data_IF_062077500271
#
_entry.id   IF_062077500271
#
_cell.length_a   1.000
_cell.length_b   1.000
_cell.length_c   1.000
_cell.angle_alpha   90.00
_cell.angle_beta   90.00
_cell.angle_gamma   90.00
#
_symmetry.space_group_name_H-M   'P 1'
#
loop_
_entity.id
_entity.type
_entity.pdbx_description
1 polymer ?
#
# COMPACT_ATOMS: atom_id res chain seq x y z
N UNK A 1 21.20 50.70 12.63
CA UNK A 1 22.41 49.56 11.56
C UNK A 1 21.43 48.80 11.12
N UNK A 2 21.58 49.16 9.94
CA UNK A 2 20.94 48.56 7.96
C UNK A 2 21.54 46.61 7.92
N UNK A 3 21.50 45.83 8.89
CA UNK A 3 21.94 44.71 8.46
C UNK A 3 21.98 44.30 7.30
N UNK A 4 22.69 44.04 6.51
CA UNK A 4 22.95 43.83 5.09
C UNK A 4 22.48 42.59 4.67
N UNK A 5 20.98 41.84 4.24
CA UNK A 5 20.77 41.16 3.56
C UNK A 5 21.38 41.04 2.22
N UNK A 6 22.42 40.78 1.91
CA UNK A 6 22.92 40.30 1.03
C UNK A 6 24.22 39.24 1.37
N UNK A 7 24.41 38.37 0.62
CA UNK A 7 25.21 37.03 0.76
C UNK A 7 24.85 35.65 1.81
N UNK A 8 23.98 35.17 1.09
CA UNK A 8 24.28 33.65 0.42
C UNK A 8 23.76 33.43 -0.84
N UNK A 9 23.00 33.90 -1.56
CA UNK A 9 23.17 33.00 -2.87
C UNK A 9 24.17 32.15 -3.17
N UNK A 10 24.85 31.22 -2.88
CA UNK A 10 26.01 30.64 -3.66
C UNK A 10 25.11 30.33 -5.03
N UNK A 11 25.50 30.34 -5.84
CA UNK A 11 25.35 29.99 -6.74
C UNK A 11 25.92 28.59 -7.04
N UNK A 12 25.61 27.10 -6.48
CA UNK A 12 26.21 26.01 -6.44
C UNK A 12 26.08 25.52 -7.94
N UNK A 13 27.55 25.38 -8.05
CA UNK A 13 27.77 25.35 -9.60
C UNK A 13 27.54 23.43 -8.97
N UNK A 14 27.13 23.00 -9.53
CA UNK A 14 26.68 21.71 -9.84
C UNK A 14 27.40 21.26 -10.51
N UNK A 15 28.50 20.18 -10.40
CA UNK A 15 29.06 19.53 -11.78
C UNK A 15 28.46 18.73 -12.33
N UNK A 16 28.52 18.45 -13.30
CA UNK A 16 27.36 17.78 -14.58
C UNK A 16 27.52 16.27 -14.47
N UNK A 17 28.64 15.90 -13.62
CA UNK A 17 28.59 14.50 -13.21
C UNK A 17 27.67 14.44 -12.32
N UNK A 18 27.68 15.63 -11.40
CA UNK A 18 26.66 15.24 -10.17
C UNK A 18 25.50 15.17 -10.40
N UNK A 19 24.77 15.72 -11.37
CA UNK A 19 23.57 16.40 -12.26
C UNK A 19 23.16 15.20 -12.42
N UNK A 20 23.82 14.13 -13.51
CA UNK A 20 23.77 13.09 -13.76
C UNK A 20 23.16 11.96 -13.18
N UNK A 21 24.25 12.07 -12.10
CA UNK A 21 24.10 10.94 -10.85
C UNK A 21 22.65 10.94 -10.77
N UNK A 22 22.37 11.63 -10.28
CA UNK A 22 20.86 12.81 -9.55
C UNK A 22 19.81 11.93 -10.51
N UNK A 23 20.13 12.50 -11.44
CA UNK A 23 18.89 12.07 -12.48
C UNK A 23 18.79 10.59 -12.89
N UNK A 24 19.71 9.73 -12.90
CA UNK A 24 20.02 8.49 -13.25
C UNK A 24 19.33 7.92 -12.10
N UNK A 25 19.62 8.21 -10.27
CA UNK A 25 18.81 7.62 -9.41
C UNK A 25 17.52 8.09 -9.54
N UNK A 26 16.81 9.85 -9.92
CA UNK A 26 15.41 9.99 -9.95
C UNK A 26 15.02 8.63 -11.29
N UNK A 27 15.65 8.57 -12.39
CA UNK A 27 15.16 7.34 -13.33
C UNK A 27 14.84 6.24 -12.85
N UNK A 28 16.01 5.89 -11.94
CA UNK A 28 15.82 4.18 -11.74
C UNK A 28 14.84 4.14 -10.41
N UNK A 29 14.57 4.93 -9.80
CA UNK A 29 13.71 5.10 -8.90
C UNK A 29 12.01 5.67 -9.49
N UNK A 30 11.84 5.97 -10.37
CA UNK A 30 10.67 6.66 -11.06
C UNK A 30 9.89 7.49 -10.46
N UNK A 31 11.05 9.04 -9.88
CA UNK A 31 10.43 9.74 -9.49
C UNK A 31 10.80 11.23 -10.21
N UNK A 32 9.83 11.91 -10.57
CA UNK A 32 10.60 13.37 -10.80
C UNK A 32 10.59 14.17 -9.84
N UNK A 33 12.02 14.28 -9.57
CA UNK A 33 12.36 15.32 -8.54
C UNK A 33 12.75 17.12 -9.02
N UNK A 34 12.06 17.87 -8.10
CA UNK A 34 11.94 19.46 -8.52
C UNK A 34 13.14 19.55 -8.39
N UNK A 35 13.18 21.04 -8.63
CA UNK A 35 14.95 21.99 -8.72
C UNK A 35 15.23 21.83 -6.82
N UNK A 36 14.41 21.91 -6.28
CA UNK A 36 14.08 22.01 -4.84
C UNK A 36 14.84 20.62 -3.79
N UNK A 37 14.30 19.72 -4.50
CA UNK A 37 14.56 18.29 -4.43
C UNK A 37 15.81 17.66 -4.40
N UNK A 38 15.74 18.52 -5.86
CA UNK A 38 17.50 18.00 -6.14
C UNK A 38 18.62 18.91 -5.74
N UNK A 39 18.37 20.10 -4.91
CA UNK A 39 19.30 20.87 -3.97
C UNK A 39 19.23 20.22 -3.09
N UNK A 40 18.79 20.01 -2.65
CA UNK A 40 18.14 18.77 -1.10
C UNK A 40 19.00 17.33 -0.93
N UNK A 41 19.09 16.85 -2.42
CA UNK A 41 19.77 15.61 -2.81
C UNK A 41 21.53 16.13 -2.74
N UNK A 42 21.83 17.20 -3.03
CA UNK A 42 23.15 17.91 -3.24
C UNK A 42 23.51 18.15 -2.00
N UNK A 43 22.75 18.57 -1.38
CA UNK A 43 23.24 18.51 0.34
C UNK A 43 23.24 17.74 1.34
N UNK A 44 22.26 16.89 1.06
CA UNK A 44 22.78 15.12 1.39
C UNK A 44 23.88 14.42 1.34
N UNK A 45 24.12 14.76 0.44
CA UNK A 45 25.59 14.03 -0.22
C UNK A 45 26.51 15.17 0.09
N UNK A 46 27.07 16.36 0.27
CA UNK A 46 27.48 16.54 0.79
C UNK A 46 28.12 16.86 2.38
N UNK A 47 27.03 16.56 3.38
CA UNK A 47 27.12 16.31 4.48
C UNK A 47 27.37 14.99 4.94
N UNK A 48 28.80 15.31 5.63
CA UNK A 48 29.32 14.11 5.92
C UNK A 48 28.17 13.48 7.51
N UNK A 49 27.72 12.21 7.17
CA UNK A 49 27.30 11.37 7.61
C UNK A 49 27.96 11.16 9.41
N UNK A 50 27.24 11.80 9.98
CA UNK A 50 27.93 11.93 11.82
C UNK A 50 28.02 10.14 11.89
N UNK A 51 29.93 9.64 11.78
CA UNK A 51 29.72 7.76 12.10
C UNK A 51 29.25 7.58 13.70
N UNK A 52 28.05 7.22 13.70
CA UNK A 52 27.78 6.58 15.29
C UNK A 52 26.81 5.86 14.42
N UNK A 53 27.14 4.93 13.80
CA UNK A 53 26.51 3.45 13.37
C UNK A 53 26.79 3.09 14.53
N UNK A 54 25.76 2.80 15.40
CA UNK A 54 26.13 1.47 16.85
C UNK A 54 25.99 0.22 15.82
N UNK A 55 27.19 -0.71 16.55
CA UNK A 55 27.21 -1.83 16.16
C UNK A 55 25.91 -2.73 15.90
N UNK A 56 26.02 -2.56 14.41
CA UNK A 56 24.65 -3.21 13.90
C UNK A 56 24.90 -5.21 14.41
N UNK A 57 23.63 -5.05 14.71
CA UNK A 57 23.59 -7.08 14.81
C UNK A 57 24.02 -7.80 13.66
N UNK A 58 24.55 -8.70 13.48
CA UNK A 58 24.71 -9.79 12.39
C UNK A 58 23.30 -10.66 12.28
N UNK A 59 22.09 -10.37 12.76
CA UNK A 59 20.92 -10.47 12.49
C UNK A 59 19.80 -9.61 10.97
N UNK A 60 20.72 -8.39 11.22
CA UNK A 60 20.25 -7.45 10.16
C UNK A 60 20.63 -7.54 8.95
N UNK A 61 22.55 -7.77 9.08
CA UNK A 61 22.82 -8.14 7.57
C UNK A 61 22.10 -9.33 6.82
N UNK A 62 22.02 -10.39 7.93
CA UNK A 62 21.27 -11.67 6.68
C UNK A 62 19.78 -11.41 6.78
N UNK A 63 19.21 -10.32 6.89
CA UNK A 63 18.24 -9.97 6.52
C UNK A 63 18.05 -9.33 5.54
N UNK A 64 19.11 -8.41 5.50
CA UNK A 64 19.23 -7.27 4.05
C UNK A 64 19.88 -8.30 3.10
N UNK A 65 20.40 -9.49 2.91
CA UNK A 65 21.65 -10.62 2.29
C UNK A 65 20.20 -11.80 1.67
N UNK A 66 19.00 -11.91 2.81
CA UNK A 66 18.17 -12.89 2.38
C UNK A 66 16.96 -11.88 1.71
N UNK A 67 16.85 -10.34 1.98
CA UNK A 67 16.13 -9.37 0.72
C UNK A 67 16.67 -9.30 -0.22
N UNK A 68 18.16 -9.09 -0.58
CA UNK A 68 18.49 -8.99 -2.13
C UNK A 68 18.33 -9.98 -2.35
N UNK A 69 18.67 -11.15 -2.12
CA UNK A 69 18.76 -12.41 -3.12
C UNK A 69 17.27 -12.80 -3.63
N UNK A 70 16.37 -12.19 -2.57
CA UNK A 70 14.50 -12.36 -2.87
C UNK A 70 14.19 -11.59 -4.14
N UNK A 71 14.93 -10.40 -4.02
CA UNK A 71 14.85 -8.93 -5.28
C UNK A 71 15.25 -9.83 -6.49
N UNK A 72 16.34 -10.48 -6.28
CA UNK A 72 16.90 -11.01 -7.30
C UNK A 72 16.29 -11.70 -8.17
N UNK A 73 15.81 -12.79 -7.33
CA UNK A 73 14.59 -13.63 -7.55
C UNK A 73 13.82 -13.37 -7.76
N UNK A 74 12.81 -12.09 -7.57
CA UNK A 74 11.77 -11.44 -8.23
C UNK A 74 12.10 -11.34 -9.78
N UNK A 75 13.03 -10.32 -9.79
CA UNK A 75 13.72 -9.86 -10.98
C UNK A 75 14.03 -10.67 -12.61
N UNK A 76 14.83 -12.07 -11.73
CA UNK A 76 14.75 -13.40 -12.69
C UNK A 76 13.63 -13.80 -13.51
N UNK A 77 12.51 -14.25 -12.61
CA UNK A 77 11.32 -14.45 -12.55
C UNK A 77 10.29 -13.25 -13.44
N UNK A 78 10.38 -11.98 -13.08
CA UNK A 78 9.70 -11.34 -13.86
C UNK A 78 10.18 -11.30 -15.56
N UNK A 79 11.43 -11.34 -15.74
CA UNK A 79 11.77 -11.38 -16.99
C UNK A 79 11.10 -12.94 -17.84
N UNK A 80 10.51 -14.20 -16.95
CA UNK A 80 10.01 -15.10 -17.72
C UNK A 80 8.38 -14.23 -17.75
N UNK A 81 7.91 -13.70 -17.23
CA UNK A 81 6.21 -13.36 -17.66
C UNK A 81 6.51 -13.37 -18.79
N UNK A 82 7.28 -12.68 -20.35
CA UNK A 82 6.75 -12.99 -21.19
C UNK A 82 6.47 -13.88 -22.12
N UNK A 83 7.46 -14.85 -22.01
CA UNK A 83 7.32 -16.26 -22.00
C UNK A 83 6.04 -17.00 -21.71
N UNK A 84 5.67 -17.15 -20.94
CA UNK A 84 4.39 -17.38 -20.22
C UNK A 84 3.27 -17.10 -21.27
N UNK A 85 3.21 -15.68 -21.40
CA UNK A 85 2.25 -14.97 -22.06
C UNK A 85 2.19 -15.09 -23.66
N UNK A 86 3.65 -15.79 -24.18
CA UNK A 86 3.61 -16.40 -25.72
C UNK A 86 2.94 -17.49 -25.63
N UNK A 87 3.10 -18.48 -24.32
CA UNK A 87 2.53 -19.65 -24.74
C UNK A 87 0.98 -19.54 -24.65
N UNK A 88 0.54 -18.88 -24.20
CA UNK A 88 -1.13 -18.60 -23.46
C UNK A 88 -1.42 -17.82 -25.33
N UNK A 89 -0.79 -16.94 -25.46
CA UNK A 89 -1.60 -16.40 -26.91
C UNK A 89 -1.14 -17.50 -28.48
N UNK A 90 0.10 -18.80 -27.82
CA UNK A 90 0.20 -19.21 -28.94
C UNK A 90 -0.54 -20.93 -28.76
N UNK A 91 -1.31 -20.68 -28.02
CA UNK A 91 -2.19 -21.73 -27.16
C UNK A 91 -3.93 -21.08 -27.33
N UNK A 92 -4.03 -20.23 -27.32
CA UNK A 92 -5.08 -19.09 -27.96
C UNK A 92 -5.28 -19.34 -29.73
N UNK A 93 -4.13 -18.79 -29.86
CA UNK A 93 -4.01 -19.10 -31.71
C UNK A 93 -4.59 -20.40 -32.59
N UNK A 94 -4.14 -21.34 -31.78
CA UNK A 94 -4.34 -22.72 -31.67
C UNK A 94 -5.58 -23.22 -32.02
N UNK A 95 -6.85 -22.33 -30.49
CA UNK A 95 -7.78 -22.85 -31.05
C UNK A 95 -8.72 -21.63 -31.82
N UNK A 96 -8.33 -20.47 -32.42
CA UNK A 96 -8.92 -19.76 -33.14
C UNK A 96 -8.21 -20.26 -34.80
N UNK A 97 -7.38 -20.93 -35.25
CA UNK A 97 -7.04 -21.38 -36.19
C UNK A 97 -7.95 -22.81 -36.27
N UNK A 98 -8.04 -23.94 -34.98
CA UNK A 98 -8.80 -24.84 -35.33
C UNK A 98 -10.42 -24.71 -35.55
N UNK A 99 -11.38 -23.19 -35.27
CA UNK A 99 -12.43 -22.69 -35.33
C UNK A 99 -12.34 -22.26 -36.92
N UNK A 100 -11.86 -21.40 -36.94
CA UNK A 100 -12.07 -21.04 -38.89
C UNK A 100 -11.53 -22.24 -39.50
N UNK A 101 -10.50 -22.88 -39.61
CA UNK A 101 -10.34 -24.23 -40.56
C UNK A 101 -11.82 -25.06 -40.58
N UNK A 102 -12.83 -25.52 -39.21
CA UNK A 102 -13.74 -26.10 -39.30
C UNK A 102 -15.05 -24.96 -39.25
N UNK A 103 -14.69 -23.88 -39.28
CA UNK A 103 -16.58 -22.93 -38.95
C UNK A 103 -16.85 -23.51 -37.78
N UNK A 104 -16.35 -23.54 -36.37
CA UNK A 104 -16.77 -24.29 -35.62
C UNK A 104 -17.47 -22.76 -35.18
N UNK A 105 -18.81 -22.95 -34.62
CA UNK A 105 -20.21 -21.85 -33.99
C UNK A 105 -20.37 -22.29 -32.81
N UNK A 106 -20.62 -21.59 -32.00
CA UNK A 106 -21.55 -22.04 -30.57
C UNK A 106 -23.36 -22.80 -31.24
N UNK A 107 -22.89 -24.23 -30.71
CA UNK A 107 -23.83 -25.12 -30.60
C UNK A 107 -23.49 -25.96 -31.65
N UNK A 108 -22.19 -25.98 -32.07
CA UNK A 108 -21.73 -26.83 -33.22
C UNK A 108 -21.84 -28.40 -32.91
N UNK A 109 -22.89 -29.43 -33.27
CA UNK A 109 -22.43 -30.95 -32.30
C UNK A 109 -21.26 -31.10 -33.18
N UNK A 110 -20.32 -31.20 -32.61
CA UNK A 110 -19.17 -31.72 -32.87
C UNK A 110 -19.18 -33.37 -32.27
N UNK A 111 -18.33 -34.29 -33.45
CA UNK A 111 -18.43 -35.88 -32.99
C UNK A 111 -16.77 -36.17 -33.81
N UNK A 112 -16.41 -37.75 -33.10
CA UNK A 112 -15.39 -38.50 -33.60
C UNK A 112 -14.33 -37.39 -33.16
N UNK A 113 -13.11 -37.88 -34.16
CA UNK A 113 -11.65 -37.25 -33.79
C UNK A 113 -11.66 -35.59 -33.79
N UNK A 114 -12.28 -34.84 -34.23
CA UNK A 114 -12.73 -33.43 -33.99
C UNK A 114 -13.11 -32.97 -32.76
N UNK A 115 -13.74 -33.99 -31.97
CA UNK A 115 -14.06 -33.67 -30.64
C UNK A 115 -13.26 -33.63 -29.81
N UNK A 116 -11.98 -34.53 -29.89
CA UNK A 116 -10.86 -34.95 -28.77
C UNK A 116 -9.91 -33.61 -29.13
N UNK A 117 -9.38 -33.47 -30.64
CA UNK A 117 -8.98 -32.43 -30.44
C UNK A 117 -9.05 -31.48 -30.12
N UNK A 118 -11.00 -30.72 -30.69
CA UNK A 118 -11.46 -29.32 -29.82
C UNK A 118 -10.87 -29.64 -28.23
N UNK A 119 -11.34 -30.77 -27.62
CA UNK A 119 -11.41 -31.18 -26.50
C UNK A 119 -9.57 -30.41 -25.78
N UNK A 120 -8.78 -31.37 -25.99
CA UNK A 120 -7.39 -31.51 -26.38
C UNK A 120 -6.99 -29.89 -26.29
N UNK A 121 -7.13 -28.93 -26.99
CA UNK A 121 -6.86 -27.69 -27.88
C UNK A 121 -6.79 -26.86 -26.81
N UNK A 122 -8.44 -27.19 -26.10
CA UNK A 122 -9.27 -26.33 -25.23
C UNK A 122 -8.24 -26.41 -23.47
N UNK A 123 -7.94 -27.72 -23.46
CA UNK A 123 -7.27 -28.59 -22.20
C UNK A 123 -5.87 -27.57 -22.09
N UNK A 124 -5.61 -27.64 -22.78
CA UNK A 124 -3.95 -27.45 -23.33
C UNK A 124 -3.84 -25.91 -22.76
N UNK A 125 -4.60 -24.47 -23.77
CA UNK A 125 -5.08 -23.38 -23.52
C UNK A 125 -5.46 -23.05 -22.13
N UNK A 126 -6.55 -23.86 -21.37
CA UNK A 126 -6.51 -23.71 -20.36
C UNK A 126 -5.87 -23.73 -19.22
N UNK A 127 -4.59 -24.80 -19.61
CA UNK A 127 -3.67 -25.43 -18.39
C UNK A 127 -2.47 -24.49 -18.75
N UNK A 128 -2.13 -23.63 -20.20
CA UNK A 128 -1.47 -22.82 -19.90
C UNK A 128 -1.62 -21.27 -19.53
N UNK A 129 -3.38 -21.17 -19.53
CA UNK A 129 -3.78 -19.20 -18.50
C UNK A 129 -3.40 -19.87 -17.14
N UNK A 130 -3.75 -20.95 -16.66
CA UNK A 130 -3.69 -21.91 -14.98
C UNK A 130 -2.38 -21.38 -14.88
N UNK A 131 -1.13 -22.11 -15.52
CA UNK A 131 0.49 -21.74 -15.45
C UNK A 131 0.70 -19.77 -15.44
N UNK A 132 0.35 -20.00 -16.20
CA UNK A 132 0.50 -18.32 -16.12
C UNK A 132 -0.31 -17.37 -14.88
N UNK A 133 -1.36 -17.59 -14.59
CA UNK A 133 -1.89 -16.63 -13.62
C UNK A 133 -1.48 -17.60 -11.60
N UNK A 134 -0.74 -18.77 -12.09
CA UNK A 134 -0.17 -19.10 -10.51
C UNK A 134 1.23 -18.50 -10.73
N UNK A 135 1.78 -18.52 -11.70
CA UNK A 135 3.26 -17.79 -11.54
C UNK A 135 3.14 -16.04 -11.14
N UNK A 136 2.18 -15.85 -11.98
CA UNK A 136 1.99 -14.44 -11.77
C UNK A 136 1.41 -13.98 -10.19
N UNK A 137 0.50 -14.85 -9.19
CA UNK A 137 0.24 -14.52 -7.86
C UNK A 137 1.46 -15.03 -7.15
N UNK A 138 2.07 -15.94 -7.63
CA UNK A 138 3.14 -15.90 -6.91
C UNK A 138 4.51 -15.20 -6.82
N UNK A 139 4.43 -14.77 -7.73
CA UNK A 139 5.43 -13.19 -8.16
C UNK A 139 4.65 -12.21 -7.54
N UNK A 140 3.63 -11.77 -7.34
CA UNK A 140 2.99 -10.60 -6.87
C UNK A 140 2.80 -10.74 -5.01
N UNK A 141 3.10 -12.16 -4.80
CA UNK A 141 3.08 -12.51 -3.35
C UNK A 141 4.37 -12.43 -2.81
N UNK A 142 5.68 -12.80 -3.77
CA UNK A 142 6.72 -12.76 -3.22
C UNK A 142 7.24 -10.70 -3.50
N UNK A 143 6.56 -10.00 -4.06
CA UNK A 143 6.78 -8.95 -4.44
C UNK A 143 6.34 -7.79 -2.97
N UNK A 144 5.11 -8.40 -2.68
CA UNK A 144 4.02 -7.98 -1.65
C UNK A 144 5.25 -8.29 -0.25
N UNK A 145 5.77 -9.72 0.10
CA UNK A 145 6.53 -9.50 1.29
C UNK A 145 7.63 -8.98 1.38
N UNK A 146 8.72 -8.94 -0.03
CA UNK A 146 9.47 -8.06 -0.28
C UNK A 146 9.65 -6.75 0.55
N UNK A 147 8.40 -5.97 0.02
CA UNK A 147 8.06 -4.57 0.21
C UNK A 147 7.71 -4.29 1.70
N UNK A 148 6.80 -5.63 2.39
CA UNK A 148 6.51 -5.61 3.84
C UNK A 148 7.89 -5.65 4.47
N UNK A 149 8.83 -6.47 4.18
CA UNK A 149 10.26 -6.72 5.10
C UNK A 149 10.91 -5.45 4.86
N UNK A 150 11.24 -4.69 3.15
CA UNK A 150 11.43 -3.40 3.43
C UNK A 150 11.11 -2.35 4.24
N UNK A 151 9.32 -1.60 4.47
CA UNK A 151 9.17 -1.14 5.14
C UNK A 151 9.12 -1.43 6.87
N UNK A 152 9.31 -2.95 6.73
CA UNK A 152 9.64 -2.72 8.74
C UNK A 152 10.96 -2.55 8.79
N UNK A 153 12.13 -2.81 7.50
CA UNK A 153 13.36 -2.51 8.50
C UNK A 153 13.68 -1.33 8.30
N UNK A 154 12.71 -0.50 7.41
CA UNK A 154 13.05 1.03 7.48
C UNK A 154 12.39 1.99 8.23
N UNK A 155 10.97 1.20 9.06
CA UNK A 155 10.48 1.99 9.95
C UNK A 155 11.18 1.89 11.32
N UNK A 156 11.87 0.39 11.68
CA UNK A 156 12.55 0.22 12.47
C UNK A 156 14.05 0.78 12.45
N UNK A 157 14.36 1.08 11.72
CA UNK A 157 15.77 2.43 11.67
C UNK A 157 15.22 3.69 12.14
N UNK A 158 15.68 4.48 12.85
CA UNK A 158 15.67 5.73 13.51
C UNK A 158 16.09 6.84 11.59
N UNK A 159 14.14 6.81 11.19
CA UNK A 159 13.79 8.09 10.01
C UNK A 159 13.22 9.55 10.67
N UNK A 160 13.73 10.45 10.32
CA UNK A 160 13.09 11.81 10.60
C UNK A 160 11.77 12.20 10.35
N UNK A 161 10.99 12.48 11.08
CA UNK A 161 9.38 12.78 10.85
C UNK A 161 9.15 12.60 9.56
N UNK A 162 9.63 13.31 8.51
CA UNK A 162 9.75 13.63 7.37
C UNK A 162 9.49 12.57 6.51
N UNK A 163 10.59 11.79 6.37
CA UNK A 163 11.26 10.88 5.49
C UNK A 163 9.76 9.63 6.56
N UNK A 164 9.71 9.46 7.79
CA UNK A 164 8.12 8.90 8.48
C UNK A 164 7.09 8.87 7.42
N UNK A 165 6.79 10.18 7.20
CA UNK A 165 5.61 10.71 6.87
C UNK A 165 5.03 10.06 5.13
N UNK A 166 6.89 10.20 4.03
CA UNK A 166 6.65 9.93 2.75
C UNK A 166 6.98 8.36 3.22
N UNK A 167 7.41 7.39 3.81
CA UNK A 167 7.10 6.06 3.81
C UNK A 167 5.82 5.53 4.13
N UNK A 168 5.19 5.48 4.97
CA UNK A 168 3.91 5.91 5.61
C UNK A 168 3.11 5.89 4.49
N UNK A 169 2.90 7.32 3.74
CA UNK A 169 1.97 7.42 2.40
C UNK A 169 2.60 6.37 1.18
N UNK A 170 4.31 6.03 1.05
CA UNK A 170 4.45 5.26 0.01
C UNK A 170 3.81 3.75 0.28
N UNK A 171 3.80 3.15 1.45
CA UNK A 171 3.40 2.31 1.78
C UNK A 171 1.87 1.80 1.59
N UNK A 172 0.99 3.01 1.68
CA UNK A 172 -0.28 3.15 1.37
C UNK A 172 -0.57 3.06 -0.33
N UNK A 173 0.12 3.54 -0.83
CA UNK A 173 -0.42 2.85 -2.11
C UNK A 173 0.59 2.23 -3.15
N UNK A 174 1.60 1.44 -2.36
CA UNK A 174 2.29 0.30 -2.93
C UNK A 174 1.67 -0.96 -1.98
N UNK A 175 0.59 -0.58 -1.28
CA UNK A 175 -0.16 -2.04 -0.90
C UNK A 175 -0.78 -3.07 -1.74
N UNK A 176 -0.89 -4.14 -1.46
CA UNK A 176 -1.28 -4.98 -2.99
C UNK A 176 -2.64 -5.02 -3.31
N UNK A 177 -3.08 -5.12 -4.14
CA UNK A 177 -4.18 -5.02 -5.03
C UNK A 177 -5.14 -6.14 -4.60
N UNK A 178 -6.07 -6.09 -4.09
CA UNK A 178 -6.89 -7.56 -3.94
C UNK A 178 -6.89 -7.95 -5.33
N UNK A 179 -6.62 -9.71 -5.71
CA UNK A 179 -6.87 -10.03 -7.39
C UNK A 179 -7.57 -11.52 -6.92
N UNK A 180 -9.34 -11.03 -6.54
CA UNK A 180 -9.86 -12.26 -6.37
C UNK A 180 -10.22 -13.03 -8.11
N UNK A 181 -10.60 -14.86 -7.73
CA UNK A 181 -11.02 -15.23 -7.99
C UNK A 181 -12.30 -14.54 -9.16
N UNK A 182 -13.11 -14.86 -10.16
CA UNK A 182 -14.14 -14.19 -10.82
C UNK A 182 -15.50 -14.82 -10.43
N UNK A 183 -16.69 -13.76 -9.85
CA UNK A 183 -17.85 -14.18 -9.05
C UNK A 183 -17.52 -14.47 -7.89
N UNK A 184 -16.49 -13.67 -7.22
CA UNK A 184 -16.44 -13.57 -5.52
C UNK A 184 -16.24 -12.20 -5.27
N UNK A 185 -17.15 -12.56 -4.05
CA UNK A 185 -17.01 -10.98 -3.01
C UNK A 185 -15.49 -10.49 -2.40
N UNK A 186 -15.02 -9.78 -2.38
CA UNK A 186 -14.00 -9.31 -1.74
C UNK A 186 -13.57 -9.62 -0.16
N UNK A 187 -13.24 -10.20 0.36
CA UNK A 187 -13.06 -10.42 1.87
C UNK A 187 -12.73 -9.03 2.51
N UNK A 188 -13.14 -9.36 4.15
CA UNK A 188 -13.02 -8.25 4.84
C UNK A 188 -11.27 -7.46 4.60
N UNK A 189 -11.20 -5.81 4.91
CA UNK A 189 -9.80 -5.66 4.65
C UNK A 189 -9.26 -5.50 3.35
N UNK A 190 -10.03 -5.64 2.51
CA UNK A 190 -10.13 -5.06 0.92
C UNK A 190 -10.89 -3.42 0.62
N UNK A 191 -10.10 -2.73 0.58
CA UNK A 191 -10.93 -1.44 0.01
C UNK A 191 -11.59 -1.13 1.27
N UNK A 192 -13.01 -0.72 1.17
CA UNK A 192 -13.64 -0.12 2.47
C UNK A 192 -14.55 -1.34 2.67
N UNK A 193 -14.32 -2.52 2.93
CA UNK A 193 -14.58 -3.88 3.18
C UNK A 193 -14.52 -3.81 4.87
N UNK A 194 -15.22 -3.36 5.61
CA UNK A 194 -14.42 -3.65 6.92
C UNK A 194 -14.36 -5.24 7.52
N UNK A 195 -13.19 -5.17 8.27
CA UNK A 195 -13.66 -6.22 9.51
C UNK A 195 -14.76 -6.18 10.45
N UNK A 196 -14.98 -7.16 10.68
CA UNK A 196 -16.15 -7.57 11.65
C UNK A 196 -14.86 -7.15 12.95
N UNK A 197 -16.24 -6.58 14.11
CA UNK A 197 -15.47 -6.84 15.54
C UNK A 197 -15.26 -8.12 16.38
N UNK A 198 -15.78 -8.98 15.38
CA UNK A 198 -15.05 -10.63 15.73
C UNK A 198 -13.53 -11.02 15.92
N UNK A 199 -13.45 -10.45 14.34
CA UNK A 199 -11.71 -10.46 13.84
C UNK A 199 -10.84 -9.94 15.12
N UNK A 200 -10.09 -11.20 15.37
CA UNK A 200 -8.72 -10.89 16.09
C UNK A 200 -8.02 -9.92 15.47
N UNK A 201 -6.88 -9.11 16.02
CA UNK A 201 -5.74 -8.59 15.57
C UNK A 201 -4.48 -9.27 15.98
N UNK A 202 -3.14 -9.16 15.26
CA UNK A 202 -2.29 -9.64 15.47
C UNK A 202 -1.59 -8.73 15.81
N UNK A 203 0.14 -9.23 16.34
CA UNK A 203 1.06 -8.52 16.81
C UNK A 203 1.81 -8.13 14.87
N UNK A 204 2.05 -6.62 15.07
CA UNK A 204 2.36 -5.53 13.59
C UNK A 204 1.41 -5.28 13.14
N UNK A 205 -0.10 -5.82 13.18
CA UNK A 205 -1.03 -4.98 12.27
C UNK A 205 -1.28 -3.38 12.97
N UNK A 206 -1.34 -2.76 12.06
CA UNK A 206 -1.48 -1.39 11.76
C UNK A 206 -3.13 -1.11 11.93
N UNK A 207 -3.18 -0.28 13.32
CA UNK A 207 -4.78 0.07 13.26
C UNK A 207 -4.69 1.78 13.33
N UNK A 208 -6.36 2.59 13.13
CA UNK A 208 -6.53 3.25 13.75
C UNK A 208 -7.05 3.05 15.40
N UNK A 209 -6.01 3.59 16.44
CA UNK A 209 -6.36 3.82 17.45
C UNK A 209 -7.26 4.62 18.28
N UNK A 210 -8.29 4.83 19.42
CA UNK A 210 -8.72 5.52 19.68
C UNK A 210 -8.17 6.01 21.03
N UNK A 211 -7.20 6.91 21.41
CA UNK A 211 -6.43 6.99 22.53
C UNK A 211 -6.58 8.73 22.72
N UNK A 212 -7.22 9.06 23.81
CA UNK A 212 -7.20 10.38 24.27
C UNK A 212 -8.42 11.71 23.68
N UNK A 213 -9.01 11.05 22.70
CA UNK A 213 -10.51 11.46 22.25
C UNK A 213 -9.77 11.71 20.51
N UNK A 214 -8.60 10.98 20.07
CA UNK A 214 -8.21 10.84 18.71
C UNK A 214 -8.16 9.86 18.24
N UNK A 215 -8.11 9.50 17.36
CA UNK A 215 -7.58 8.62 15.97
C UNK A 215 -6.67 8.61 15.50
N UNK A 216 -5.43 7.66 15.77
CA UNK A 216 -4.04 7.81 15.56
C UNK A 216 -3.95 6.29 15.15
N UNK A 217 -2.69 6.41 14.25
CA UNK A 217 -2.24 5.30 13.69
C UNK A 217 -1.50 4.72 14.19
N UNK A 218 -1.45 3.54 14.56
CA UNK A 218 -0.44 2.77 15.34
C UNK A 218 -0.49 1.17 15.23
N UNK A 219 0.22 0.54 15.58
CA UNK A 219 0.48 -0.80 15.59
C UNK A 219 0.11 -1.49 16.94
N UNK A 220 -0.09 -2.54 16.46
CA UNK A 220 -0.46 -3.77 17.54
C UNK A 220 0.70 -4.61 18.36
N UNK A 221 1.41 -4.10 19.30
CA UNK A 221 2.40 -4.63 19.92
C UNK A 221 2.24 -6.04 20.90
N UNK A 222 1.35 -6.26 21.01
CA UNK A 222 1.12 -6.79 22.34
C UNK A 222 -0.27 -7.56 22.42
N UNK A 223 -0.81 -8.40 22.71
CA UNK A 223 -2.04 -9.22 22.68
C UNK A 223 -1.84 -9.62 23.97
N UNK A 224 -2.63 -9.26 25.18
CA UNK A 224 -2.93 -9.74 26.04
C UNK A 224 -4.15 -10.81 26.41
N UNK A 225 -3.66 -11.52 27.32
CA UNK A 225 -4.73 -12.66 27.63
C UNK A 225 -6.04 -12.11 27.99
N UNK A 226 -6.50 -10.90 28.46
CA UNK A 226 -7.71 -10.44 29.04
C UNK A 226 -8.39 -9.42 27.51
N UNK A 227 -7.91 -9.86 26.68
CA UNK A 227 -8.77 -9.43 25.41
C UNK A 227 -8.39 -8.13 25.04
N UNK A 228 -7.06 -7.35 26.01
CA UNK A 228 -6.82 -6.20 25.47
C UNK A 228 -5.15 -6.05 24.87
N UNK A 229 -5.33 -4.75 24.49
CA UNK A 229 -3.61 -4.96 23.27
C UNK A 229 -3.23 -3.89 23.54
N UNK A 230 -1.80 -3.65 23.58
CA UNK A 230 -0.91 -2.78 23.78
C UNK A 230 -1.32 -2.53 22.62
N UNK A 231 -0.74 -1.16 22.18
CA UNK A 231 -0.74 -0.10 20.99
C UNK A 231 0.57 0.63 21.20
N UNK A 232 1.10 0.77 19.95
CA UNK A 232 2.22 2.30 19.85
C UNK A 232 1.80 2.76 18.48
N UNK A 233 2.07 3.87 18.57
CA UNK A 233 1.78 5.10 18.15
C UNK A 233 3.13 5.32 16.36
N UNK A 234 2.78 5.08 15.42
CA UNK A 234 4.21 4.96 14.55
C UNK A 234 4.77 6.31 14.51
N UNK A 235 4.40 7.22 14.95
CA UNK A 235 5.35 8.52 15.26
C UNK A 235 5.99 8.85 16.61
N UNK A 236 5.53 8.09 17.43
CA UNK A 236 6.38 7.98 18.69
C UNK A 236 7.19 7.09 19.09
N UNK A 237 7.97 8.70 19.36
CA UNK A 237 9.80 8.55 19.46
C UNK A 237 9.69 8.05 21.03
N UNK A 238 9.12 8.26 21.93
CA UNK A 238 9.51 7.44 23.30
C UNK A 238 8.79 6.27 23.57
N UNK A 239 8.39 5.48 22.71
CA UNK A 239 7.79 4.16 22.53
C UNK A 239 6.84 4.13 23.58
N UNK A 240 5.97 4.87 24.11
CA UNK A 240 4.97 4.64 24.94
C UNK A 240 3.93 3.61 24.34
N UNK A 241 3.51 2.84 25.30
CA UNK A 241 2.65 2.09 25.06
C UNK A 241 1.28 2.40 25.42
N UNK A 242 -0.07 2.10 25.03
CA UNK A 242 -1.50 2.36 25.32
C UNK A 242 -2.25 0.79 25.18
N UNK A 243 -2.56 0.87 26.40
CA UNK A 243 -3.51 -0.25 26.51
C UNK A 243 -4.85 -0.26 26.27
N UNK A 244 -5.23 -0.68 25.07
CA UNK A 244 -6.36 -0.42 24.19
C UNK A 244 -7.67 -1.51 24.24
N UNK A 245 -9.09 -1.81 24.32
CA UNK A 245 -9.76 -2.28 24.33
C UNK A 245 -10.17 -2.82 22.74
N UNK A 246 -10.09 -3.52 22.11
CA UNK A 246 -10.80 -4.10 20.86
C UNK A 246 -11.65 -3.17 19.64
N UNK A 247 -12.91 -2.59 20.66
CA UNK A 247 -13.86 -1.89 20.25
C UNK A 247 -13.13 -0.11 19.85
N UNK A 248 -11.87 -0.17 20.20
CA UNK A 248 -11.36 1.20 20.02
C UNK A 248 -10.23 1.21 19.10
N UNK A 249 -10.18 0.18 18.14
CA UNK A 249 -9.57 -0.27 17.19
C UNK A 249 -9.99 -0.67 16.17
N UNK A 250 -9.38 -0.16 15.16
CA UNK A 250 -10.27 -0.57 13.21
C UNK A 250 -9.06 -1.02 12.99
N UNK A 251 -8.44 -2.03 12.47
CA UNK A 251 -7.95 -2.48 11.60
C UNK A 251 -7.88 -1.69 10.08
N UNK A 252 -6.34 -1.63 9.80
CA UNK A 252 -6.40 -0.79 8.70
C UNK A 252 -6.81 -2.21 7.22
N UNK A 253 -7.29 -1.72 5.70
CA UNK A 253 -6.98 -2.48 4.96
C UNK A 253 -5.97 -3.48 4.57
N UNK A 254 -6.05 -4.18 4.51
CA UNK A 254 -4.59 -5.41 4.01
C UNK A 254 -4.73 -4.96 2.09
N UNK A 255 -5.61 -4.77 1.38
CA UNK A 255 -5.37 -4.48 0.09
C UNK A 255 -5.95 -3.25 -0.24
N UNK A 256 -5.87 -2.86 -1.62
CA UNK A 256 -6.80 -2.09 -2.37
C UNK A 256 -7.93 -2.70 -3.20
N UNK A 257 -9.10 -1.96 -3.22
CA UNK A 257 -9.73 -2.38 -4.01
C UNK A 257 -9.55 -2.25 -5.55
N UNK A 258 -10.14 -2.82 -6.99
CA UNK A 258 -9.79 -2.49 -7.65
C UNK A 258 -11.22 -1.65 -8.46
N UNK A 259 -10.81 -0.10 -8.43
CA UNK A 259 -12.18 0.20 -8.87
C UNK A 259 -12.89 -0.38 -10.13
N UNK A 260 -12.38 -1.31 -11.35
CA UNK A 260 -12.42 -1.74 -12.66
C UNK A 260 -13.62 -2.53 -12.29
N UNK A 261 -13.11 -3.84 -11.11
CA UNK A 261 -14.13 -5.30 -10.60
C UNK A 261 -14.53 -4.76 -9.48
N UNK A 262 -13.94 -3.67 -8.32
CA UNK A 262 -14.36 -4.42 -6.96
C UNK A 262 -14.73 -2.97 -6.86
N UNK A 263 -15.83 -2.28 -7.27
CA UNK A 263 -16.28 -0.62 -7.27
C UNK A 263 -17.34 -0.88 -6.16
N UNK A 264 -17.74 -1.84 -5.70
CA UNK A 264 -18.66 -2.07 -4.34
C UNK A 264 -17.88 -1.98 -3.16
N UNK A 265 -16.56 -2.43 -3.15
CA UNK A 265 -15.16 -2.43 -2.44
C UNK A 265 -14.83 -1.24 -1.66
N UNK A 266 -15.27 -0.06 -2.56
CA UNK A 266 -14.99 1.36 -2.00
C UNK A 266 -15.78 2.51 -1.57
N UNK A 267 -15.61 3.34 -0.81
CA UNK A 267 -16.24 3.93 -0.19
C UNK A 267 -16.62 4.68 -1.21
N UNK A 268 -18.23 4.80 -1.53
CA UNK A 268 -19.15 5.66 -2.03
C UNK A 268 -18.87 7.58 -1.94
N UNK A 269 -18.94 8.20 -3.26
CA UNK A 269 -18.99 9.80 -3.19
C UNK A 269 -19.82 9.56 -2.23
N UNK A 270 -19.35 11.07 -1.40
CA UNK A 270 -19.94 11.78 -0.07
C UNK A 270 -20.27 10.28 1.05
N UNK A 271 -19.66 9.65 0.91
CA UNK A 271 -19.24 8.78 2.42
C UNK A 271 -19.12 9.30 3.27
N UNK A 272 -19.23 9.02 4.81
CA UNK A 272 -18.61 9.64 5.65
C UNK A 272 -17.47 8.96 6.42
N UNK A 273 -16.53 8.88 6.50
CA UNK A 273 -15.28 8.35 5.95
C UNK A 273 -14.57 8.56 7.87
N UNK A 274 -13.60 7.84 8.09
CA UNK A 274 -12.71 8.32 9.10
C UNK A 274 -11.13 8.29 7.99
N UNK A 275 -10.69 9.11 7.51
CA UNK A 275 -9.53 8.98 7.03
C UNK A 275 -7.81 9.68 7.83
N UNK A 276 -6.86 9.60 7.19
CA UNK A 276 -5.72 9.43 7.34
C UNK A 276 -4.96 11.11 7.01
N UNK A 277 -4.89 11.78 8.01
CA UNK A 277 -4.95 13.34 7.63
C UNK A 277 -3.60 13.42 6.76
N UNK A 278 -3.03 13.55 5.71
CA UNK A 278 -1.93 13.75 5.19
C UNK A 278 -0.66 14.69 5.86
N UNK A 279 0.37 14.12 5.65
CA UNK A 279 1.32 14.59 6.63
C UNK A 279 0.91 14.48 8.44
N UNK A 280 0.25 13.43 8.27
CA UNK A 280 0.16 13.17 10.27
C UNK A 280 -0.19 12.00 10.07
N UNK A 281 -0.31 11.41 11.88
CA UNK A 281 -0.72 9.82 11.94
C UNK A 281 -1.49 9.99 12.79
N UNK A 282 -2.69 11.02 12.72
CA UNK A 282 -4.36 10.99 13.03
C UNK A 282 -4.68 10.79 11.77
N UNK A 283 -6.44 10.58 11.88
CA UNK A 283 -7.13 9.97 11.33
C UNK A 283 -8.46 11.17 11.75
N UNK A 284 -9.23 11.78 10.89
CA UNK A 284 -10.19 12.78 10.96
C UNK A 284 -11.37 12.20 10.47
N UNK A 285 -12.66 12.96 10.92
CA UNK A 285 -13.84 12.42 9.96
C UNK A 285 -13.68 13.37 8.86
N UNK A 286 -14.33 12.99 7.51
CA UNK A 286 -14.04 13.61 6.47
C UNK A 286 -15.65 12.97 5.55
N UNK A 287 -15.51 13.37 4.66
CA UNK A 287 -16.23 13.35 3.76
C UNK A 287 -15.65 13.10 1.92
N UNK A 288 -15.83 11.83 1.19
CA UNK A 288 -15.29 11.26 0.07
C UNK A 288 -16.33 12.52 -1.28
N UNK A 289 -15.31 13.19 -1.75
CA UNK A 289 -15.13 14.00 -2.64
C UNK A 289 -15.08 13.59 -4.21
N UNK A 290 -13.87 12.30 -4.27
CA UNK A 290 -13.43 11.58 -5.68
C UNK A 290 -13.51 10.34 -4.76
N UNK A 291 -13.72 9.55 -6.03
CA UNK A 291 -13.23 7.82 -5.61
C UNK A 291 -12.34 7.26 -6.58
N UNK A 292 -11.85 7.04 -6.15
CA UNK A 292 -10.45 5.88 -7.58
C UNK A 292 -11.36 5.24 -8.06
N UNK A 293 -10.82 5.77 -9.61
CA UNK A 293 -11.24 5.51 -11.27
C UNK A 293 -10.54 4.49 -11.55
N UNK A 294 -9.12 4.10 -11.49
CA UNK A 294 -8.01 3.26 -11.37
C UNK A 294 -7.51 2.55 -10.17
N UNK A 295 -6.89 1.37 -10.12
CA UNK A 295 -5.92 1.08 -8.69
C UNK A 295 -5.40 1.95 -8.42
N UNK A 296 -4.31 2.70 -9.38
CA UNK A 296 -3.25 4.00 -8.66
C UNK A 296 -4.14 4.94 -7.86
N UNK A 297 -5.03 5.53 -7.90
CA UNK A 297 -5.91 6.56 -7.46
C UNK A 297 -5.87 6.81 -5.85
N UNK A 298 -6.09 7.55 -5.49
CA UNK A 298 -6.70 8.05 -4.17
C UNK A 298 -7.66 8.56 -4.30
N UNK A 299 -8.47 8.28 -2.72
CA UNK A 299 -9.67 9.33 -2.64
C UNK A 299 -9.31 10.97 -2.73
N UNK A 300 -10.31 11.12 -3.28
CA UNK A 300 -10.25 13.20 -2.62
C UNK A 300 -11.20 12.99 -1.48
N UNK A 301 -10.60 13.20 -0.46
CA UNK A 301 -11.51 13.76 1.34
C UNK A 301 -11.43 14.69 1.54
N UNK A 302 -12.24 15.61 1.99
CA UNK A 302 -13.08 16.79 2.64
C UNK A 302 -12.72 16.32 4.07
N UNK A 303 -11.81 17.02 4.81
CA UNK A 303 -11.90 16.73 6.02
C UNK A 303 -12.67 18.15 7.34
N UNK A 304 -13.57 17.46 7.87
CA UNK A 304 -14.13 18.58 9.12
C UNK A 304 -13.19 19.47 9.36
N UNK A 305 -12.34 20.27 9.37
CA UNK A 305 -11.46 21.55 9.90
C UNK A 305 -12.14 23.09 9.89
N UNK A 306 -12.60 23.04 11.38
CA UNK A 306 -12.87 24.76 11.73
C UNK A 306 -12.21 25.74 11.40
N UNK A 307 -10.37 25.34 10.78
CA UNK A 307 -9.89 26.58 10.14
C UNK A 307 -10.23 27.18 9.19
N UNK A 308 -11.23 26.25 8.28
CA UNK A 308 -11.79 26.80 7.14
C UNK A 308 -13.04 27.52 7.40
N UNK A 309 -13.40 28.46 6.28
CA UNK A 309 -14.84 29.35 6.66
C UNK A 309 -16.12 28.35 6.58
N UNK A 310 -15.85 27.11 5.51
CA UNK A 310 -17.20 26.36 5.04
C UNK A 310 -16.94 25.22 6.26
N UNK A 311 -16.05 25.25 7.50
CA UNK A 311 -15.83 24.19 8.45
C UNK A 311 -15.08 22.81 7.81
N UNK A 312 -14.78 22.55 6.45
CA UNK A 312 -14.30 21.33 5.57
C UNK A 312 -12.82 22.11 5.08
N UNK A 313 -11.87 21.12 4.87
CA UNK A 313 -11.07 21.18 3.90
C UNK A 313 -11.06 21.24 2.64
N UNK A 314 -10.50 21.72 1.65
CA UNK A 314 -10.49 21.37 0.48
C UNK A 314 -9.97 19.89 0.57
N UNK A 315 -10.27 18.96 -1.29
CA UNK A 315 -10.57 17.49 -0.84
C UNK A 315 -8.69 17.35 -1.02
N UNK A 316 -8.36 16.96 -0.40
CA UNK A 316 -7.13 16.35 -0.30
C UNK A 316 -7.00 14.88 -0.27
N UNK A 317 -5.99 14.39 -1.05
CA UNK A 317 -5.69 12.97 -1.73
C UNK A 317 -4.78 12.04 -0.54
N UNK A 318 -5.87 11.31 -0.18
CA UNK A 318 -5.77 9.98 1.01
C UNK A 318 -5.77 8.70 0.14
N UNK A 319 -4.69 7.50 0.34
CA UNK A 319 -4.74 6.22 -0.73
C UNK A 319 -6.02 5.55 0.21
N UNK A 320 -6.14 4.53 -0.25
CA UNK A 320 -7.47 3.81 -0.18
C UNK A 320 -7.36 3.10 1.60
N UNK A 321 -5.89 2.73 1.65
CA UNK A 321 -5.55 2.14 2.84
C UNK A 321 -5.85 2.77 4.14
N UNK A 322 -5.57 3.92 4.38
CA UNK A 322 -5.95 5.02 5.00
C UNK A 322 -7.34 5.75 5.02
N UNK A 323 -8.74 5.48 4.38
CA UNK A 323 -9.61 5.73 4.38
C UNK A 323 -10.53 4.09 5.12
N UNK A 324 -10.89 4.76 6.11
CA UNK A 324 -11.98 3.59 6.95
C UNK A 324 -13.14 3.82 7.26
N UNK A 325 -13.63 3.09 8.02
CA UNK A 325 -15.36 3.12 8.45
C UNK A 325 -15.19 4.16 9.73
N UNK A 326 -15.91 5.56 9.63
CA UNK A 326 -16.31 6.14 10.74
C UNK A 326 -17.37 5.75 11.63
N UNK A 327 -17.23 5.85 12.94
CA UNK A 327 -17.51 4.50 13.72
C UNK A 327 -17.37 6.13 15.07
N UNK A 328 -18.55 6.37 15.80
CA UNK A 328 -18.81 7.06 16.44
C UNK A 328 -18.13 6.33 18.05
N UNK A 329 -17.19 6.81 18.55
CA UNK A 329 -16.94 6.70 19.87
C UNK A 329 -17.61 6.34 20.64
N UNK A 330 -18.80 5.05 21.31
CA UNK A 330 -19.42 5.02 22.48
C UNK A 330 -19.11 5.88 23.74
N UNK A 331 -19.19 7.23 24.19
CA UNK A 331 -18.89 8.16 25.72
C UNK A 331 -19.83 7.22 26.42
N UNK A 332 -18.47 6.87 27.13
CA UNK A 332 -19.10 5.46 28.54
C UNK A 332 -19.91 7.14 29.49
N UNK A 333 -21.00 7.19 29.37
CA UNK A 333 -21.80 7.91 30.63
C UNK A 333 -21.31 7.46 31.91
N UNK A 334 -20.44 7.78 32.86
CA UNK A 334 -20.58 7.69 33.79
C UNK A 334 -21.83 7.07 34.52
N UNK A 335 -22.34 6.16 34.47
CA UNK A 335 -23.16 6.09 35.47
C UNK A 335 -22.89 5.90 36.86
N UNK A 336 -23.40 7.41 37.30
CA UNK A 336 -22.67 7.93 38.61
C UNK A 336 -23.67 6.47 39.59
N UNK A 337 -22.73 5.74 40.19
CA UNK A 337 -22.86 4.64 41.35
C UNK A 337 -23.67 5.69 42.17
N UNK A 338 -24.63 5.23 42.15
CA UNK A 338 -25.80 6.01 43.20
C UNK A 338 -25.22 5.01 44.53
N UNK A 339 -24.63 5.97 45.79
CA UNK A 339 -23.76 5.66 46.71
C UNK A 339 -25.09 4.47 47.66
#
# INVERSE_FOLDING_TARGET
MSLAQDRDKENLQISEETFEIIRHIAELFRVDLTTSQLAICVEILHREMPRKIKKHSGELEKEEEKLRSAIDDIHRRIKQVPEMKDKVNESLSAIQGLIDKNKLSIGSKISGPLRSKVINIYTNAKEACAAEENFLRALLTDIDNVRKVQYEIRRSTQVGRGELMQLIAHHARTAPLWIGPIDTHPPPLVGGISAPETMDLKVGSEVAAFIDGIWILAEVVTILPNGKYEVKDVDDELTKKHLIKRKKLIPLPHWRADPLRDSHALFPLNAIVLALYPQTTCFYKGVVEHVPEVSSDDYLVAFEDASFSQGYSPPLPVPQRYVINHVLPKQYSKTKRRQ
#
